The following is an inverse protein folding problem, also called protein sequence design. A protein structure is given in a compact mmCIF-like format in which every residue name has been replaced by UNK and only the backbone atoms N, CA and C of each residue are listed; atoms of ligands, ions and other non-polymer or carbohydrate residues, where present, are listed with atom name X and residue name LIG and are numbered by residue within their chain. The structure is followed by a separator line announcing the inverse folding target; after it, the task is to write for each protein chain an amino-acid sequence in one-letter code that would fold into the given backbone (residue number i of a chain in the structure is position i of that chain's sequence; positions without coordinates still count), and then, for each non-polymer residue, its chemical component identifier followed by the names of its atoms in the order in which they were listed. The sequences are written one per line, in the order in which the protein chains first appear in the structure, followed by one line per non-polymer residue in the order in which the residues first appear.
data_IF_028972251385
#
_entry.id   IF_028972251385
#
_cell.length_a   1.000
_cell.length_b   1.000
_cell.length_c   1.000
_cell.angle_alpha   90.00
_cell.angle_beta   90.00
_cell.angle_gamma   90.00
#
_symmetry.space_group_name_H-M   'P 1'
#
loop_
_entity.id
_entity.type
_entity.pdbx_description
1 polymer ?
#
# COMPACT_ATOMS: atom_id res chain seq x y z
N UNK A 1 -16.14 51.04 44.59
CA UNK A 1 -16.62 52.16 43.82
C UNK A 1 -18.16 52.15 43.84
N UNK A 2 -18.84 53.80 44.27
CA UNK A 2 -20.18 53.56 44.30
C UNK A 2 -20.88 53.14 42.83
N UNK A 3 -21.57 52.46 43.13
CA UNK A 3 -22.53 52.24 41.37
C UNK A 3 -22.91 53.30 41.00
N UNK A 4 -22.52 53.65 40.36
CA UNK A 4 -23.44 54.71 39.52
C UNK A 4 -24.44 54.68 39.35
N UNK A 5 -26.03 54.89 39.76
CA UNK A 5 -27.08 54.88 39.41
C UNK A 5 -27.55 55.04 38.30
N UNK A 6 -26.91 55.21 37.15
CA UNK A 6 -27.18 55.51 35.57
C UNK A 6 -28.20 54.46 34.78
N UNK A 7 -29.14 55.67 34.98
CA UNK A 7 -30.54 54.65 34.47
C UNK A 7 -30.65 54.43 33.18
N UNK A 8 -29.94 55.00 31.91
CA UNK A 8 -29.92 54.99 30.31
C UNK A 8 -28.66 53.75 29.85
N UNK A 9 -27.92 53.37 30.73
CA UNK A 9 -26.87 52.42 30.77
C UNK A 9 -26.68 51.28 31.57
N UNK A 10 -27.45 50.75 31.55
CA UNK A 10 -27.44 49.07 32.63
C UNK A 10 -26.13 48.52 31.92
N UNK A 11 -24.75 48.86 33.10
CA UNK A 11 -23.84 48.38 33.02
C UNK A 11 -24.03 46.51 33.04
N UNK A 12 -24.49 46.36 34.00
CA UNK A 12 -24.88 44.73 34.92
C UNK A 12 -25.49 43.84 33.13
N UNK A 13 -26.74 44.28 33.13
CA UNK A 13 -27.76 43.89 31.49
C UNK A 13 -26.11 43.57 30.51
N UNK A 14 -25.73 44.89 30.21
CA UNK A 14 -24.38 44.68 29.02
C UNK A 14 -23.58 43.21 29.50
N UNK A 15 -23.41 43.57 30.77
CA UNK A 15 -21.95 42.68 31.36
C UNK A 15 -22.48 41.38 31.09
N UNK A 16 -23.78 40.93 31.51
CA UNK A 16 -25.11 39.53 31.27
C UNK A 16 -24.71 39.04 30.14
N UNK A 17 -25.30 39.96 28.99
CA UNK A 17 -25.36 39.95 27.46
C UNK A 17 -23.98 39.34 27.15
N UNK A 18 -22.63 39.72 27.42
CA UNK A 18 -21.25 39.68 26.73
C UNK A 18 -21.45 38.04 27.43
N UNK A 19 -21.56 37.92 28.93
CA UNK A 19 -21.30 36.44 28.99
C UNK A 19 -22.11 35.45 28.58
N UNK A 20 -23.34 35.53 28.51
CA UNK A 20 -24.24 35.30 27.22
C UNK A 20 -23.91 34.71 26.00
N UNK A 21 -23.73 35.83 25.25
CA UNK A 21 -22.72 35.57 24.10
C UNK A 21 -21.54 34.31 24.22
N UNK A 22 -20.42 34.58 24.91
CA UNK A 22 -19.59 33.93 24.99
C UNK A 22 -19.88 32.18 25.37
N UNK A 23 -20.95 32.14 26.54
CA UNK A 23 -21.53 31.14 26.88
C UNK A 23 -22.20 30.62 25.27
N UNK A 24 -22.36 30.93 24.36
CA UNK A 24 -23.59 30.58 23.56
C UNK A 24 -22.47 30.17 22.06
N UNK A 25 -21.18 30.68 22.26
CA UNK A 25 -20.24 30.21 21.86
C UNK A 25 -19.35 29.46 21.91
N UNK A 26 -19.18 29.13 23.01
CA UNK A 26 -18.40 27.82 23.56
C UNK A 26 -19.75 26.84 23.85
N UNK A 27 -21.01 27.23 23.35
CA UNK A 27 -22.44 25.95 23.56
C UNK A 27 -22.13 25.39 22.02
N UNK A 28 -21.82 26.19 21.18
CA UNK A 28 -21.75 26.00 19.71
C UNK A 28 -20.62 25.19 18.97
N UNK A 29 -19.65 25.48 19.74
CA UNK A 29 -18.30 24.99 19.77
C UNK A 29 -18.06 23.78 20.28
N UNK A 30 -18.72 22.86 21.27
CA UNK A 30 -18.91 21.61 21.55
C UNK A 30 -19.77 21.18 20.94
N UNK A 31 -21.15 21.43 20.65
CA UNK A 31 -21.56 20.79 19.78
C UNK A 31 -20.86 20.74 18.28
N UNK A 32 -20.26 21.43 18.00
CA UNK A 32 -19.89 21.09 16.52
C UNK A 32 -18.61 19.85 16.62
N UNK A 33 -17.61 20.38 17.90
CA UNK A 33 -17.04 19.05 18.58
C UNK A 33 -17.41 18.16 18.53
N UNK A 34 -18.20 17.82 18.98
CA UNK A 34 -19.09 16.26 19.66
C UNK A 34 -20.16 15.71 18.21
N UNK A 35 -20.45 16.87 17.22
CA UNK A 35 -20.87 16.24 16.05
C UNK A 35 -20.13 15.47 15.08
N UNK A 36 -18.76 16.52 15.13
CA UNK A 36 -17.91 15.84 14.16
C UNK A 36 -16.91 14.74 14.78
N UNK A 37 -16.72 14.79 16.02
CA UNK A 37 -15.83 13.89 16.57
C UNK A 37 -14.54 14.27 16.30
N UNK A 38 -14.13 15.98 16.60
CA UNK A 38 -12.79 16.31 15.93
C UNK A 38 -12.80 17.40 17.11
N UNK A 39 -11.63 17.62 17.59
CA UNK A 39 -11.26 18.76 18.12
C UNK A 39 -10.96 20.07 17.24
N UNK A 40 -9.86 20.04 16.18
CA UNK A 40 -9.99 21.21 15.32
C UNK A 40 -10.56 20.33 13.84
N UNK A 41 -11.55 21.68 13.93
CA UNK A 41 -11.84 21.35 12.35
C UNK A 41 -12.34 22.29 11.84
N UNK A 42 -11.42 23.41 11.84
CA UNK A 42 -10.97 23.90 11.36
C UNK A 42 -10.17 24.97 11.31
N UNK A 43 -9.53 25.89 10.00
CA UNK A 43 -8.13 26.23 10.57
C UNK A 43 -8.06 27.16 11.27
N UNK A 44 -9.36 28.14 11.98
CA UNK A 44 -9.74 28.99 12.61
C UNK A 44 -9.54 28.46 14.33
N UNK A 45 -9.84 26.72 14.39
CA UNK A 45 -9.53 26.25 15.87
C UNK A 45 -7.81 25.96 16.26
N UNK A 46 -6.94 25.01 14.80
CA UNK A 46 -5.81 25.41 15.49
C UNK A 46 -5.06 25.20 13.74
N UNK A 47 -4.73 26.44 12.84
CA UNK A 47 -3.92 26.27 11.45
C UNK A 47 -2.53 25.69 11.80
N UNK A 48 -1.85 25.35 13.04
CA UNK A 48 -0.41 24.25 12.91
C UNK A 48 -1.10 22.93 12.68
N UNK A 49 -1.93 22.68 13.74
CA UNK A 49 -2.41 21.43 13.68
C UNK A 49 -3.36 20.15 13.18
N UNK A 50 -3.94 21.47 12.11
CA UNK A 50 -4.51 21.18 11.01
C UNK A 50 -3.57 20.90 9.95
N UNK A 51 -2.62 21.80 9.72
CA UNK A 51 -1.51 21.47 8.57
C UNK A 51 -1.01 20.23 8.70
N UNK A 52 -1.11 19.71 9.75
CA UNK A 52 0.10 18.35 10.39
C UNK A 52 -0.70 17.42 10.29
N UNK A 53 -2.32 17.39 10.46
CA UNK A 53 -2.75 16.59 10.18
C UNK A 53 -3.19 16.07 8.47
N UNK A 54 -3.36 17.31 7.95
CA UNK A 54 -3.62 16.83 6.47
C UNK A 54 -2.38 16.06 6.39
N UNK A 55 -0.83 16.75 6.58
CA UNK A 55 0.11 15.96 5.75
C UNK A 55 0.23 14.84 6.40
N UNK A 56 -0.38 14.34 7.59
CA UNK A 56 -0.20 12.96 8.18
C UNK A 56 -1.61 12.16 7.13
N UNK A 57 -2.29 12.85 7.34
CA UNK A 57 -3.55 11.56 6.17
C UNK A 57 -2.75 12.04 4.77
N UNK A 58 -2.14 12.75 4.42
CA UNK A 58 -1.57 12.35 2.75
C UNK A 58 -0.70 11.13 2.76
N UNK A 59 0.37 11.23 3.97
CA UNK A 59 1.38 10.07 4.04
C UNK A 59 0.47 8.78 4.30
N UNK A 60 -0.58 8.56 5.28
CA UNK A 60 -1.94 7.52 5.62
C UNK A 60 -1.91 6.98 4.50
N UNK A 61 -2.51 7.51 3.74
CA UNK A 61 -3.00 7.80 2.47
C UNK A 61 -1.96 6.94 1.21
N UNK A 62 -1.11 7.25 1.10
CA UNK A 62 -0.01 6.81 0.22
C UNK A 62 0.62 5.78 0.74
N UNK A 63 0.93 5.54 1.83
CA UNK A 63 0.90 4.27 2.49
C UNK A 63 0.17 3.04 2.61
N UNK A 64 -1.26 3.60 2.85
CA UNK A 64 -2.01 2.45 2.14
C UNK A 64 -2.34 1.80 0.79
N UNK A 65 -1.57 2.92 -0.16
CA UNK A 65 -1.20 3.14 -1.41
C UNK A 65 -0.49 2.20 -2.24
N UNK A 66 0.60 2.55 -1.23
CA UNK A 66 2.18 1.78 -1.27
C UNK A 66 1.52 0.34 -0.55
N UNK A 67 0.97 -0.32 -0.11
CA UNK A 67 1.07 -1.16 0.64
C UNK A 67 -0.03 -2.22 -0.39
N UNK A 68 -0.75 -1.63 -1.42
CA UNK A 68 -1.50 -2.25 -2.16
C UNK A 68 -0.67 -2.73 -3.55
N UNK A 69 -0.25 -1.85 -3.84
CA UNK A 69 1.13 -1.65 -4.65
C UNK A 69 2.11 -2.98 -4.75
N UNK A 70 2.85 -3.03 -2.91
CA UNK A 70 3.28 -4.02 -2.86
C UNK A 70 2.73 -5.69 -2.98
N UNK A 71 1.44 -5.43 -2.53
CA UNK A 71 0.35 -6.63 -3.41
C UNK A 71 0.77 -6.86 -4.59
N UNK A 72 0.36 -5.92 -5.39
CA UNK A 72 0.15 -6.22 -6.63
C UNK A 72 1.95 -6.81 -7.28
N UNK A 73 2.95 -6.24 -6.54
CA UNK A 73 3.98 -6.80 -6.71
C UNK A 73 4.67 -8.21 -6.51
N UNK A 74 3.58 -8.54 -5.27
CA UNK A 74 4.01 -10.00 -4.81
C UNK A 74 2.91 -10.96 -5.66
N UNK A 75 1.85 -10.64 -6.45
CA UNK A 75 1.08 -11.23 -7.35
C UNK A 75 1.98 -11.55 -8.43
N UNK A 76 2.74 -10.44 -8.73
CA UNK A 76 3.28 -10.65 -10.31
C UNK A 76 4.79 -11.81 -10.12
N UNK A 77 5.40 -11.39 -8.76
CA UNK A 77 6.16 -12.18 -8.77
C UNK A 77 5.99 -13.65 -8.78
N UNK A 78 4.98 -13.76 -7.95
CA UNK A 78 3.85 -15.35 -7.98
C UNK A 78 3.88 -16.13 -9.43
N UNK A 79 3.11 -15.22 -10.13
CA UNK A 79 2.71 -15.31 -11.33
C UNK A 79 4.04 -15.48 -12.27
N UNK A 80 5.34 -15.06 -12.10
CA UNK A 80 6.26 -15.75 -12.85
C UNK A 80 7.31 -16.59 -12.22
N UNK A 81 7.15 -16.54 -10.78
CA UNK A 81 7.18 -17.95 -10.36
C UNK A 81 6.45 -19.48 -10.91
N UNK A 82 5.79 -19.48 -10.61
CA UNK A 82 4.13 -20.27 -11.21
C UNK A 82 5.21 -20.59 -13.12
N UNK A 83 5.28 -19.69 -13.79
CA UNK A 83 5.75 -19.85 -15.19
C UNK A 83 7.27 -20.35 -15.27
N UNK A 84 7.91 -20.04 -14.11
CA UNK A 84 9.64 -21.09 -13.92
C UNK A 84 9.12 -22.14 -13.65
N UNK A 85 8.07 -22.34 -12.57
CA UNK A 85 8.01 -23.99 -12.25
C UNK A 85 7.94 -24.36 -13.49
N UNK A 86 6.80 -24.28 -14.22
CA UNK A 86 6.28 -25.12 -15.21
C UNK A 86 7.77 -25.44 -16.51
N UNK A 87 8.74 -24.56 -16.86
CA UNK A 87 9.48 -24.64 -17.67
C UNK A 87 10.59 -25.47 -16.75
N UNK A 88 10.67 -25.56 -15.49
CA UNK A 88 11.89 -26.38 -14.58
C UNK A 88 10.98 -27.67 -15.27
N UNK A 89 9.61 -28.08 -15.14
CA UNK A 89 9.41 -29.30 -15.09
C UNK A 89 9.35 -29.59 -16.60
N UNK A 90 9.65 -28.93 -17.84
CA UNK A 90 9.61 -28.79 -19.22
C UNK A 90 11.16 -29.28 -19.48
N UNK A 91 11.90 -28.70 -18.59
CA UNK A 91 13.43 -29.21 -18.68
C UNK A 91 13.81 -30.24 -18.16
N UNK A 92 13.09 -30.76 -17.31
CA UNK A 92 13.48 -31.95 -16.34
C UNK A 92 12.88 -33.24 -17.67
N UNK A 93 11.99 -32.68 -17.71
CA UNK A 93 11.04 -33.70 -19.37
C UNK A 93 12.34 -33.75 -20.21
N UNK A 94 12.89 -32.81 -20.52
CA UNK A 94 13.77 -32.67 -21.90
C UNK A 94 15.02 -33.75 -21.69
N UNK A 95 15.75 -32.97 -20.58
CA UNK A 95 16.42 -34.02 -19.69
C UNK A 95 16.97 -35.57 -19.71
N UNK A 96 14.96 -35.81 -19.44
CA UNK A 96 15.06 -37.49 -19.24
C UNK A 96 15.23 -38.01 -20.77
N UNK A 97 14.30 -37.08 -21.76
CA UNK A 97 14.87 -37.69 -23.13
C UNK A 97 15.70 -37.91 -23.03
N UNK A 98 16.65 -36.81 -23.43
CA UNK A 98 18.41 -36.49 -23.30
C UNK A 98 19.01 -38.00 -23.16
N UNK A 99 18.86 -38.24 -21.63
CA UNK A 99 19.63 -39.01 -21.10
C UNK A 99 18.49 -40.40 -21.53
N UNK A 100 18.08 -40.49 -21.78
CA UNK A 100 17.44 -41.80 -22.43
C UNK A 100 17.85 -42.00 -24.03
N UNK A 101 17.91 -41.18 -24.60
CA UNK A 101 18.69 -41.00 -26.31
C UNK A 101 20.10 -40.93 -26.26
N UNK A 102 20.97 -40.76 -24.86
CA UNK A 102 22.23 -41.21 -24.66
C UNK A 102 22.67 -42.06 -24.70
N UNK A 103 21.78 -43.58 -24.58
CA UNK A 103 21.96 -44.95 -24.37
C UNK A 103 22.00 -44.88 -25.95
N UNK A 104 23.14 -45.11 -26.49
CA UNK A 104 23.66 -45.37 -28.09
C UNK A 104 23.82 -47.05 -28.42
N UNK A 105 23.93 -47.79 -27.24
CA UNK A 105 23.70 -49.00 -27.18
C UNK A 105 22.92 -50.02 -27.40
N UNK A 106 21.75 -49.12 -26.52
CA UNK A 106 20.47 -49.76 -26.76
C UNK A 106 19.11 -49.22 -27.24
N UNK A 107 19.47 -47.92 -28.12
CA UNK A 107 18.35 -46.98 -28.52
C UNK A 107 19.10 -46.82 -29.88
N UNK A 108 18.05 -47.20 -30.95
CA UNK A 108 18.67 -47.30 -32.18
C UNK A 108 17.99 -45.70 -32.66
N UNK A 109 18.68 -45.53 -33.94
CA UNK A 109 18.71 -44.68 -34.54
C UNK A 109 17.38 -43.85 -34.80
N UNK A 110 17.04 -44.62 -35.00
CA UNK A 110 15.36 -44.58 -35.57
C UNK A 110 14.27 -44.12 -34.14
N UNK A 111 14.66 -44.74 -33.23
CA UNK A 111 14.08 -44.71 -32.02
C UNK A 111 14.02 -43.07 -31.49
N UNK A 112 15.82 -42.72 -31.50
CA UNK A 112 16.25 -41.44 -31.10
C UNK A 112 15.56 -40.09 -31.74
N UNK A 113 15.20 -40.85 -33.04
CA UNK A 113 14.32 -39.71 -34.03
C UNK A 113 13.09 -39.38 -33.24
N UNK A 114 12.24 -40.50 -32.91
CA UNK A 114 11.39 -40.35 -32.02
C UNK A 114 11.72 -39.61 -30.79
N UNK A 115 12.33 -39.64 -30.22
CA UNK A 115 12.51 -38.95 -28.42
C UNK A 115 12.85 -37.55 -29.21
N UNK A 116 13.61 -37.76 -30.41
CA UNK A 116 14.16 -35.85 -30.58
C UNK A 116 12.60 -35.17 -31.73
N UNK A 117 11.52 -36.29 -31.82
CA UNK A 117 10.40 -35.42 -32.30
C UNK A 117 9.69 -34.35 -31.00
N UNK A 118 9.60 -35.28 -29.83
CA UNK A 118 9.04 -35.25 -28.32
C UNK A 118 9.86 -33.88 -27.78
N UNK A 119 10.90 -34.01 -27.88
CA UNK A 119 12.28 -33.21 -27.19
C UNK A 119 12.11 -31.87 -27.60
N UNK A 120 11.94 -31.98 -29.18
CA UNK A 120 11.29 -30.46 -30.20
C UNK A 120 10.14 -30.11 -29.70
N UNK A 121 9.13 -30.53 -29.38
CA UNK A 121 7.98 -30.39 -29.17
C UNK A 121 7.66 -29.42 -27.66
N UNK A 122 8.96 -29.97 -26.94
CA UNK A 122 9.08 -29.41 -25.88
C UNK A 122 9.69 -28.47 -25.45
N UNK A 123 10.59 -27.64 -26.61
CA UNK A 123 11.18 -26.77 -26.57
C UNK A 123 10.54 -25.91 -27.48
N UNK A 124 9.77 -26.19 -28.43
CA UNK A 124 9.07 -25.11 -28.53
C UNK A 124 7.95 -24.74 -27.48
N UNK A 125 7.19 -25.17 -26.47
CA UNK A 125 6.35 -25.49 -25.79
C UNK A 125 7.16 -24.29 -24.99
N UNK A 126 8.36 -24.76 -24.19
CA UNK A 126 9.39 -23.88 -23.40
C UNK A 126 9.23 -22.37 -24.03
N UNK A 127 9.32 -22.47 -25.26
CA UNK A 127 9.20 -21.36 -25.87
C UNK A 127 7.89 -20.21 -25.44
N UNK A 128 7.10 -21.03 -26.23
CA UNK A 128 5.80 -20.80 -25.83
C UNK A 128 5.57 -20.05 -24.09
N UNK A 129 5.93 -20.65 -23.34
CA UNK A 129 5.58 -20.24 -22.07
C UNK A 129 6.20 -18.78 -21.38
N UNK A 130 7.68 -19.02 -21.89
CA UNK A 130 8.63 -18.02 -21.40
C UNK A 130 7.88 -16.33 -22.21
N UNK A 131 7.38 -17.04 -23.57
CA UNK A 131 6.98 -15.68 -25.02
C UNK A 131 5.56 -14.87 -23.88
N UNK A 132 4.67 -15.61 -23.67
CA UNK A 132 3.31 -16.18 -23.15
C UNK A 132 3.41 -15.37 -21.55
N UNK A 133 3.47 -16.26 -20.75
CA UNK A 133 3.44 -15.84 -19.27
C UNK A 133 3.25 -14.30 -18.85
N UNK A 134 2.14 -13.89 -18.89
CA UNK A 134 2.25 -12.41 -18.19
C UNK A 134 1.03 -12.01 -17.44
N UNK A 135 1.26 -10.65 -16.56
CA UNK A 135 0.64 -10.02 -15.87
C UNK A 135 0.21 -9.06 -16.26
N UNK A 136 -1.57 -8.74 -15.97
CA UNK A 136 -1.99 -7.46 -16.36
C UNK A 136 -1.22 -6.90 -18.12
N UNK A 137 -1.01 -7.83 -18.83
CA UNK A 137 -1.30 -7.81 -19.80
C UNK A 137 0.33 -7.32 -20.21
N UNK A 138 1.25 -7.38 -19.57
CA UNK A 138 2.80 -7.30 -19.67
C UNK A 138 3.21 -8.38 -19.34
N UNK A 139 4.02 -8.88 -20.34
CA UNK A 139 4.73 -9.82 -20.63
C UNK A 139 5.94 -10.08 -19.57
N UNK A 140 6.34 -10.83 -18.65
CA UNK A 140 7.27 -10.80 -17.14
C UNK A 140 8.21 -11.56 -17.43
N UNK A 141 8.22 -12.68 -18.47
CA UNK A 141 9.46 -13.57 -18.92
C UNK A 141 10.27 -13.32 -19.76
N UNK A 142 9.73 -12.55 -20.43
CA UNK A 142 10.89 -12.11 -22.40
C UNK A 142 11.44 -11.05 -22.04
N UNK A 143 12.34 -10.57 -20.57
CA UNK A 143 12.85 -9.37 -20.60
C UNK A 143 11.91 -8.14 -20.76
N UNK A 144 10.82 -7.97 -21.22
CA UNK A 144 10.04 -6.71 -20.89
C UNK A 144 9.88 -5.90 -19.32
N UNK A 145 10.71 -6.40 -18.27
CA UNK A 145 10.27 -6.04 -17.12
C UNK A 145 11.41 -5.86 -16.44
N UNK A 146 12.41 -6.03 -16.99
CA UNK A 146 13.80 -5.36 -16.55
C UNK A 146 13.90 -3.68 -15.81
N UNK A 147 14.25 -4.05 -14.64
CA UNK A 147 14.25 -2.76 -13.69
C UNK A 147 12.39 -2.75 -13.24
N UNK A 148 11.11 -3.28 -13.54
CA UNK A 148 9.78 -2.89 -13.21
C UNK A 148 9.85 -2.26 -11.29
N UNK A 149 10.01 -1.15 -11.55
CA UNK A 149 9.93 -0.03 -10.33
C UNK A 149 8.65 -0.63 -9.23
N UNK A 150 8.24 -1.05 -8.28
CA UNK A 150 7.28 -0.79 -7.46
C UNK A 150 7.47 0.27 -6.27
N UNK A 151 6.60 1.16 -6.28
CA UNK A 151 6.10 2.03 -5.55
C UNK A 151 5.42 1.45 -3.91
N UNK A 152 6.43 1.60 -3.21
CA UNK A 152 5.99 0.90 -1.85
C UNK A 152 6.31 2.17 -0.66
N UNK A 153 6.62 3.36 -0.96
CA UNK A 153 6.64 4.50 -0.02
C UNK A 153 5.90 5.64 -0.52
N UNK A 154 5.35 6.76 0.32
CA UNK A 154 4.77 7.15 0.13
C UNK A 154 5.16 8.63 -0.34
N UNK A 155 6.51 9.07 -0.45
CA UNK A 155 7.37 9.96 -0.91
C UNK A 155 7.95 9.11 -2.46
N UNK A 156 8.42 9.98 -2.72
CA UNK A 156 9.44 10.46 -4.31
C UNK A 156 10.93 9.95 -4.04
N UNK A 157 11.66 9.80 -3.30
CA UNK A 157 13.10 9.57 -2.91
C UNK A 157 13.01 7.67 -3.24
N UNK A 158 13.92 7.79 -3.89
CA UNK A 158 14.44 5.96 -4.68
C UNK A 158 14.35 4.90 -3.77
N UNK A 159 14.62 4.98 -2.29
CA UNK A 159 14.07 3.85 -1.45
C UNK A 159 13.04 3.99 -1.45
N UNK A 160 11.73 4.56 -1.82
CA UNK A 160 10.44 4.36 -1.50
C UNK A 160 9.68 3.28 -2.72
N UNK A 161 11.24 2.72 -3.75
CA UNK A 161 10.94 1.73 -4.46
C UNK A 161 11.61 0.51 -4.45
N UNK A 162 10.48 -0.55 -4.80
CA UNK A 162 11.37 -1.86 -4.90
C UNK A 162 11.60 -2.25 -6.52
N UNK A 163 13.01 -2.41 -6.87
CA UNK A 163 13.04 -2.80 -7.99
C UNK A 163 12.87 -4.42 -8.27
N UNK A 164 12.06 -4.63 -9.36
CA UNK A 164 12.02 -6.27 -9.88
C UNK A 164 12.52 -6.33 -11.08
N UNK A 165 13.70 -7.30 -10.96
CA UNK A 165 14.52 -7.52 -11.63
C UNK A 165 14.02 -8.83 -12.31
N UNK A 166 13.62 -9.11 -13.53
CA UNK A 166 13.26 -10.74 -14.03
C UNK A 166 14.16 -10.57 -15.25
N UNK A 167 14.85 -11.44 -15.19
CA UNK A 167 15.76 -11.69 -16.27
C UNK A 167 15.45 -12.28 -17.48
N UNK A 168 15.67 -11.65 -18.81
CA UNK A 168 15.70 -12.02 -19.62
C UNK A 168 15.77 -13.52 -20.14
N UNK A 169 14.86 -14.95 -19.57
CA UNK A 169 14.87 -15.95 -19.88
C UNK A 169 15.24 -16.03 -21.54
N UNK A 170 14.46 -15.17 -22.75
CA UNK A 170 15.32 -15.81 -23.89
C UNK A 170 15.87 -15.50 -24.39
N UNK A 171 17.21 -14.70 -24.13
CA UNK A 171 18.15 -14.51 -23.82
C UNK A 171 19.39 -15.14 -23.31
N UNK A 172 19.07 -16.23 -22.21
CA UNK A 172 19.82 -17.00 -21.75
C UNK A 172 20.39 -18.02 -22.49
N UNK A 173 21.37 -17.72 -22.96
CA UNK A 173 22.84 -18.60 -23.80
C UNK A 173 21.66 -19.84 -24.17
N UNK A 174 21.52 -20.84 -22.71
CA UNK A 174 21.29 -22.32 -22.58
C UNK A 174 20.38 -22.47 -23.12
N UNK A 175 19.12 -21.49 -22.23
CA UNK A 175 17.52 -21.57 -22.87
C UNK A 175 17.13 -21.15 -24.59
N UNK A 176 17.62 -19.85 -24.52
CA UNK A 176 17.45 -20.11 -26.37
C UNK A 176 18.14 -21.06 -27.07
N UNK A 177 18.87 -22.02 -26.94
CA UNK A 177 19.71 -23.34 -27.60
C UNK A 177 18.41 -23.98 -27.80
N UNK A 178 17.82 -24.60 -26.51
CA UNK A 178 16.56 -25.17 -26.61
C UNK A 178 15.26 -24.59 -27.21
N UNK A 179 15.43 -23.51 -27.42
CA UNK A 179 13.67 -23.20 -27.87
C UNK A 179 13.79 -23.45 -29.76
N UNK A 180 14.84 -23.39 -30.24
CA UNK A 180 15.51 -23.57 -31.47
C UNK A 180 15.73 -25.01 -31.96
N UNK A 181 15.83 -25.35 -33.23
CA UNK A 181 16.14 -26.54 -34.07
C UNK A 181 18.13 -26.98 -33.57
N UNK A 182 18.98 -26.09 -32.78
CA UNK A 182 20.00 -25.84 -32.69
C UNK A 182 20.39 -27.11 -31.72
N UNK A 183 19.58 -27.99 -31.16
CA UNK A 183 20.20 -28.72 -29.95
C UNK A 183 19.16 -30.27 -30.35
N UNK A 184 20.01 -31.17 -31.36
CA UNK A 184 19.21 -32.17 -31.57
C UNK A 184 19.50 -33.74 -30.57
N UNK A 185 18.70 -34.71 -30.00
CA UNK A 185 18.90 -35.68 -29.74
C UNK A 185 18.81 -37.06 -30.88
N UNK A 186 18.62 -36.58 -32.09
CA UNK A 186 18.30 -37.80 -32.97
C UNK A 186 19.27 -38.94 -33.45
N UNK A 187 18.74 -39.62 -34.35
CA UNK A 187 19.42 -40.55 -34.83
C UNK A 187 20.49 -40.19 -35.49
N UNK A 188 20.83 -38.82 -36.18
CA UNK A 188 21.97 -37.87 -36.78
C UNK A 188 23.02 -37.37 -36.07
N UNK A 189 22.82 -37.63 -34.84
CA UNK A 189 23.49 -36.66 -33.76
C UNK A 189 24.61 -37.87 -33.02
N UNK A 190 25.65 -37.62 -32.33
CA UNK A 190 26.94 -37.87 -31.94
C UNK A 190 26.94 -37.99 -30.62
N UNK A 191 27.23 -38.96 -29.65
CA UNK A 191 27.41 -38.89 -28.22
C UNK A 191 27.85 -37.63 -27.94
N UNK A 192 28.41 -36.95 -28.13
CA UNK A 192 29.08 -35.61 -28.42
C UNK A 192 27.80 -34.44 -27.79
N UNK A 193 27.42 -34.40 -28.77
CA UNK A 193 26.58 -33.72 -28.85
C UNK A 193 24.96 -33.45 -27.95
N UNK A 194 24.79 -35.26 -28.05
CA UNK A 194 23.36 -35.56 -26.67
C UNK A 194 24.35 -34.58 -25.63
N UNK A 195 25.60 -34.90 -25.17
CA UNK A 195 26.17 -35.03 -23.84
C UNK A 195 25.98 -33.17 -23.81
N UNK A 196 26.91 -32.54 -24.98
CA UNK A 196 26.38 -30.90 -24.58
C UNK A 196 24.58 -30.24 -24.41
N UNK A 197 24.01 -31.55 -25.22
CA UNK A 197 22.16 -31.03 -25.16
C UNK A 197 21.78 -31.06 -23.25
N UNK A 198 22.45 -32.45 -23.03
CA UNK A 198 22.17 -32.61 -20.93
C UNK A 198 22.92 -31.59 -20.53
N UNK A 199 23.75 -31.21 -20.78
CA UNK A 199 24.57 -30.18 -19.96
C UNK A 199 24.37 -28.56 -20.04
N UNK A 200 23.38 -28.14 -21.35
CA UNK A 200 22.97 -27.28 -21.48
C UNK A 200 21.66 -27.31 -21.01
N UNK A 201 20.55 -28.38 -21.01
CA UNK A 201 19.42 -28.38 -19.73
C UNK A 201 20.40 -28.15 -18.47
N UNK A 202 21.49 -28.55 -17.76
CA UNK A 202 21.57 -28.55 -16.61
C UNK A 202 21.86 -26.97 -16.33
N UNK A 203 22.32 -26.53 -16.89
CA UNK A 203 22.58 -24.91 -17.15
C UNK A 203 21.43 -24.29 -17.17
N UNK A 204 20.65 -24.31 -17.96
CA UNK A 204 19.18 -24.05 -18.13
C UNK A 204 18.72 -24.09 -16.61
N UNK A 205 18.31 -25.30 -16.27
CA UNK A 205 17.51 -25.62 -14.96
C UNK A 205 18.69 -24.56 -13.85
N UNK A 206 19.66 -24.42 -13.37
CA UNK A 206 20.26 -24.10 -12.61
C UNK A 206 20.45 -22.39 -12.81
N UNK A 207 20.24 -21.90 -14.09
CA UNK A 207 19.74 -20.27 -14.10
C UNK A 207 18.40 -19.86 -13.83
N UNK A 208 17.13 -21.09 -14.07
CA UNK A 208 15.60 -20.64 -13.80
C UNK A 208 15.60 -20.92 -12.03
N UNK A 209 16.39 -22.13 -11.17
CA UNK A 209 16.22 -22.19 -10.11
C UNK A 209 16.95 -20.54 -9.37
N UNK A 210 18.35 -20.18 -9.85
CA UNK A 210 18.85 -18.71 -9.23
C UNK A 210 17.40 -17.63 -9.38
N UNK A 211 17.04 -17.44 -10.48
CA UNK A 211 15.86 -16.49 -11.03
C UNK A 211 14.70 -16.56 -10.05
N UNK A 212 13.72 -18.16 -9.60
CA UNK A 212 13.06 -18.08 -8.89
C UNK A 212 13.51 -18.22 -7.02
N UNK A 213 14.75 -17.84 -6.79
CA UNK A 213 15.20 -17.76 -5.60
C UNK A 213 15.53 -16.14 -5.26
N UNK A 214 15.86 -15.68 -6.14
CA UNK A 214 15.72 -14.21 -6.40
C UNK A 214 14.41 -13.21 -6.21
N UNK A 215 12.96 -14.30 -7.07
CA UNK A 215 12.12 -13.70 -6.90
C UNK A 215 11.77 -14.00 -5.48
N UNK A 216 11.45 -15.58 -4.94
CA UNK A 216 11.38 -15.90 -3.56
C UNK A 216 11.55 -14.27 -2.49
N UNK A 217 13.03 -14.36 -2.37
CA UNK A 217 13.93 -12.94 -1.70
C UNK A 217 13.05 -11.85 -2.20
N UNK A 218 12.79 -11.08 -3.49
CA UNK A 218 11.93 -10.24 -3.26
C UNK A 218 10.37 -10.07 -2.66
N UNK A 219 9.98 -11.21 -3.08
CA UNK A 219 8.52 -11.61 -2.09
C UNK A 219 8.55 -10.81 -1.23
N UNK A 220 9.56 -11.59 0.13
CA UNK A 220 9.85 -11.88 1.19
C UNK A 220 9.95 -9.86 1.65
N UNK A 221 10.98 -9.14 1.09
CA UNK A 221 11.22 -7.79 1.10
C UNK A 221 9.68 -7.04 0.79
N UNK A 222 8.78 -7.64 0.16
CA UNK A 222 7.55 -6.94 0.00
C UNK A 222 6.67 -7.36 1.12
N UNK A 223 6.80 -8.14 1.81
CA UNK A 223 5.87 -8.89 2.97
C UNK A 223 6.61 -7.99 4.08
N UNK A 224 8.08 -8.35 4.44
CA UNK A 224 8.07 -7.41 5.58
C UNK A 224 8.22 -5.56 5.10
N UNK A 225 7.95 -5.52 4.46
CA UNK A 225 7.73 -3.61 3.44
C UNK A 225 6.37 -3.72 4.42
N UNK A 226 5.24 -4.56 3.57
CA UNK A 226 4.06 -4.36 4.05
C UNK A 226 3.59 -4.52 5.99
N UNK A 227 4.43 -4.83 6.13
CA UNK A 227 4.49 -5.19 8.07
C UNK A 227 5.11 -3.74 8.00
N UNK A 228 6.37 -2.91 8.08
CA UNK A 228 6.38 -2.19 8.28
C UNK A 228 5.52 -1.07 7.94
N UNK A 229 4.75 -0.60 6.79
CA UNK A 229 3.54 -0.12 6.33
C UNK A 229 2.63 -0.15 7.09
N UNK A 230 2.11 -0.94 7.80
CA UNK A 230 0.94 -1.41 8.78
C UNK A 230 1.53 -0.64 9.95
N UNK A 231 2.99 -0.98 10.72
CA UNK A 231 3.19 0.09 12.01
C UNK A 231 3.08 1.04 11.64
N UNK A 232 3.32 1.61 10.83
CA UNK A 232 4.11 3.01 10.18
C UNK A 232 2.24 4.10 10.25
N UNK A 233 1.48 3.40 9.26
CA UNK A 233 0.56 3.44 9.54
C UNK A 233 -0.78 3.87 10.67
N UNK A 234 -0.80 2.60 11.41
CA UNK A 234 -0.99 2.20 12.61
C UNK A 234 -0.65 4.21 13.96
N UNK A 235 0.91 4.18 14.10
CA UNK A 235 1.51 4.92 14.81
C UNK A 235 0.85 6.66 14.22
N UNK A 236 1.01 6.63 12.60
CA UNK A 236 0.51 7.85 11.97
C UNK A 236 -0.66 8.07 12.62
N UNK A 237 -1.87 7.44 12.40
CA UNK A 237 -3.11 7.35 12.83
C UNK A 237 -3.28 7.87 14.41
N UNK A 238 -2.55 7.24 15.05
CA UNK A 238 -2.70 7.68 16.35
C UNK A 238 -2.29 9.01 16.72
N UNK A 239 -0.97 9.10 16.23
CA UNK A 239 -0.41 10.79 16.56
C UNK A 239 -1.51 11.90 15.74
N UNK A 240 -1.84 11.52 14.50
CA UNK A 240 -3.01 12.33 13.97
C UNK A 240 -4.12 12.46 15.05
N UNK A 241 -4.65 11.01 15.43
CA UNK A 241 -6.07 11.34 16.38
C UNK A 241 -5.23 12.11 17.64
N UNK A 242 -4.58 12.47 18.21
CA UNK A 242 -4.21 12.77 19.73
C UNK A 242 -4.33 14.60 18.74
N UNK A 243 -3.79 14.90 17.77
CA UNK A 243 -4.09 16.10 17.20
C UNK A 243 -5.29 16.52 17.02
N UNK A 244 -5.88 15.84 16.21
CA UNK A 244 -7.39 16.62 15.38
C UNK A 244 -8.53 15.66 16.30
N UNK A 245 -8.74 14.91 16.67
CA UNK A 245 -9.47 14.10 17.91
C UNK A 245 -10.05 15.10 19.17
N UNK A 246 -11.56 14.51 19.20
CA UNK A 246 -12.20 15.13 20.55
C UNK A 246 -12.13 14.20 21.53
N UNK A 247 -11.79 14.40 22.95
CA UNK A 247 -12.44 13.63 24.00
C UNK A 247 -13.68 14.10 24.47
N UNK A 248 -14.46 12.69 23.85
CA UNK A 248 -16.20 12.66 24.35
C UNK A 248 -16.27 13.17 25.65
N UNK A 249 -15.71 12.46 26.44
CA UNK A 249 -16.07 12.78 28.18
C UNK A 249 -15.47 14.31 28.15
N UNK A 250 -14.85 14.89 27.64
CA UNK A 250 -14.60 16.57 28.38
C UNK A 250 -15.37 17.45 27.89
N UNK A 251 -16.02 17.06 26.46
CA UNK A 251 -16.71 17.78 25.36
C UNK A 251 -17.99 17.68 26.03
N UNK A 252 -18.63 16.35 26.12
CA UNK A 252 -19.84 16.28 27.00
C UNK A 252 -20.09 17.29 28.35
N UNK A 253 -18.89 16.81 29.18
CA UNK A 253 -18.87 18.08 30.54
C UNK A 253 -18.64 19.45 30.39
N UNK A 254 -17.78 19.65 28.91
CA UNK A 254 -18.41 20.84 28.37
C UNK A 254 -19.48 21.74 28.12
N UNK A 255 -20.13 20.40 27.35
CA UNK A 255 -21.45 20.97 26.71
C UNK A 255 -22.66 21.61 27.79
N UNK A 256 -22.53 20.58 28.98
CA UNK A 256 -23.33 20.76 29.75
C UNK A 256 -22.96 21.47 30.88
N UNK A 257 -21.62 22.29 30.93
CA UNK A 257 -21.52 23.27 32.07
C UNK A 257 -22.40 24.44 30.71
N UNK A 258 -21.67 24.65 29.47
CA UNK A 258 -22.51 25.61 28.74
C UNK A 258 -24.02 26.37 29.07
N UNK A 259 -24.41 24.50 28.71
CA UNK A 259 -26.13 24.66 29.05
C UNK A 259 -26.33 25.35 30.42
N UNK A 260 -25.65 24.60 31.50
CA UNK A 260 -26.47 25.42 33.03
C UNK A 260 -25.81 26.95 32.74
N UNK A 261 -24.53 27.50 32.22
CA UNK A 261 -24.04 28.78 32.49
C UNK A 261 -25.28 29.42 31.38
N UNK A 262 -26.19 28.84 30.52
CA UNK A 262 -26.82 29.86 29.43
C UNK A 262 -27.87 30.22 30.09
N UNK A 263 -28.55 29.32 30.75
CA UNK A 263 -30.05 28.83 31.71
C UNK A 263 -29.46 29.90 32.95
N UNK A 264 -28.26 29.93 33.88
CA UNK A 264 -27.92 31.08 35.17
C UNK A 264 -28.02 32.29 34.05
N UNK A 265 -27.44 32.83 33.05
CA UNK A 265 -27.08 33.77 32.52
C UNK A 265 -28.25 34.48 31.96
N UNK A 266 -29.23 33.97 31.20
CA UNK A 266 -30.99 34.30 31.25
C UNK A 266 -31.00 34.79 32.25
N UNK A 267 -31.26 34.23 33.43
CA UNK A 267 -32.14 34.70 34.59
C UNK A 267 -31.25 35.52 35.27
N UNK A 268 -29.74 35.99 35.29
CA UNK A 268 -29.45 36.96 35.94
C UNK A 268 -29.44 37.81 34.73
N UNK A 269 -29.35 38.07 33.59
CA UNK A 269 -30.09 38.99 32.77
C UNK A 269 -31.31 39.61 33.02
N UNK A 270 -32.34 38.76 33.31
CA UNK A 270 -33.49 39.04 33.50
C UNK A 270 -33.08 40.27 34.92
N UNK A 271 -33.07 39.57 35.98
CA UNK A 271 -32.51 40.17 37.41
C UNK A 271 -31.44 40.98 37.12
N UNK A 272 -30.78 41.55 36.40
CA UNK A 272 -30.05 42.58 36.16
C UNK A 272 -31.55 43.90 35.64
N UNK A 273 -31.97 43.26 34.34
CA UNK A 273 -33.05 44.50 34.08
C UNK A 273 -34.16 44.64 35.12
N UNK A 274 -34.48 44.05 35.98
CA UNK A 274 -35.18 44.11 37.05
C UNK A 274 -34.75 45.47 38.35
N UNK A 275 -33.24 45.22 38.00
CA UNK A 275 -32.57 45.94 39.51
C UNK A 275 -33.18 47.63 38.75
N UNK A 276 -32.87 47.51 37.53
CA UNK A 276 -33.24 49.07 37.21
C UNK A 276 -34.52 49.64 37.53
N UNK A 277 -35.47 48.31 36.95
CA UNK A 277 -37.01 48.93 36.94
C UNK A 277 -37.03 49.53 38.59
N UNK A 278 -36.94 49.43 39.58
CA UNK A 278 -36.69 49.52 41.53
C UNK A 278 -36.21 50.77 41.60
N UNK A 279 -35.44 51.52 40.43
CA UNK A 279 -35.07 52.74 40.62
C UNK A 279 -36.06 53.40 39.87
N UNK A 280 -36.54 53.40 39.11
CA UNK A 280 -38.13 54.06 37.87
C UNK A 280 -39.07 53.82 39.18
N UNK A 281 -39.24 53.03 40.11
CA UNK A 281 -40.53 53.47 40.55
C UNK A 281 -39.88 53.74 41.71
N UNK A 282 -38.85 54.40 42.18
CA UNK A 282 -38.67 55.18 43.44
C UNK A 282 -38.55 56.90 42.95
N UNK A 283 -38.56 57.27 41.53
CA UNK A 283 -38.65 58.45 40.79
C UNK A 283 -40.14 58.85 40.70
N UNK A 284 -41.00 57.98 40.80
CA UNK A 284 -42.16 58.20 40.41
C UNK A 284 -42.75 57.98 42.29
#
# INVERSE_FOLDING_TARGET
MPSSMVINTNIASLNSQKFLSRTNDSLHASMERLSSGLRVNSAKDDAAGLAIADRMTSQIRGMTVAMRNANDGISMAQTAEAGMGTVTETLQRMRDLAVQAANFAAVSGSDRDKLNAEFKQLGLELGRIIRNTEFNGKKILNGSLVGANFQVGPNTASDNQISVTVSDLAKVQSLSALFGTKLSIGGGTNSVSVRLAISAIDTAIGKVDIFRSNLGAIQNRFVTTIANLQSSVENQSAARSRIIDADFAAETANLSRSQILQQAGTAMLAQANQANQGVLRLLQ
#
